data_IF_287341852566
#
_entry.id   IF_287341852566
#
_cell.length_a   1.000
_cell.length_b   1.000
_cell.length_c   1.000
_cell.angle_alpha   90.00
_cell.angle_beta   90.00
_cell.angle_gamma   90.00
#
_symmetry.space_group_name_H-M   'P 1'
#
loop_
_entity.id
_entity.type
_entity.pdbx_description
1 polymer ?
#
# COMPACT_ATOMS: atom_id res chain seq x y z
N UNK A 1 3.82 3.03 -1.09
CA UNK A 1 4.93 3.73 0.07
C UNK A 1 4.19 3.97 0.91
N UNK A 2 5.05 4.04 2.46
CA UNK A 2 3.56 5.17 3.46
C UNK A 2 3.36 6.21 2.81
N UNK A 3 2.44 6.70 3.77
CA UNK A 3 2.08 8.39 3.23
C UNK A 3 1.63 8.95 1.51
N UNK A 4 1.30 7.79 0.99
CA UNK A 4 0.55 8.03 -0.42
C UNK A 4 -1.52 7.75 0.01
N UNK A 5 -1.65 7.72 1.04
CA UNK A 5 -3.16 7.33 0.97
C UNK A 5 -4.28 6.41 1.27
N UNK A 6 -2.76 5.19 2.19
CA UNK A 6 -3.24 4.12 1.52
C UNK A 6 -4.15 3.47 2.64
N UNK A 7 -4.33 4.27 3.94
CA UNK A 7 -5.17 4.31 5.21
C UNK A 7 -6.65 4.75 4.59
N UNK A 8 -6.73 5.56 4.16
CA UNK A 8 -7.85 5.97 2.98
C UNK A 8 -8.57 5.49 2.33
N UNK A 9 -7.71 5.27 1.51
CA UNK A 9 -8.32 3.84 0.20
C UNK A 9 -8.62 2.13 1.06
N UNK A 10 -8.26 2.47 1.80
CA UNK A 10 -8.50 0.76 3.00
C UNK A 10 -9.92 1.14 3.17
N UNK A 11 -10.64 2.51 4.18
CA UNK A 11 -11.79 2.79 4.60
C UNK A 11 -12.37 2.96 3.85
N UNK A 12 -12.02 3.37 2.65
CA UNK A 12 -12.85 3.97 1.54
C UNK A 12 -13.57 2.82 1.08
N UNK A 13 -12.80 1.17 0.95
CA UNK A 13 -13.23 -0.10 0.61
C UNK A 13 -14.06 -0.57 1.71
N UNK A 14 -13.12 -0.54 2.85
CA UNK A 14 -14.32 -0.97 4.08
C UNK A 14 -15.20 -0.57 4.67
N UNK A 15 -15.71 0.93 3.94
CA UNK A 15 -16.79 1.29 4.21
C UNK A 15 -18.09 0.46 3.53
N UNK A 16 -17.67 -0.59 2.24
CA UNK A 16 -19.01 -1.65 1.60
C UNK A 16 -19.01 -2.26 2.98
N UNK A 17 -20.32 -3.08 3.13
CA UNK A 17 -20.63 -4.15 3.87
C UNK A 17 -20.19 -5.30 4.34
N UNK A 18 -19.47 -5.56 2.97
CA UNK A 18 -19.34 -7.25 2.74
C UNK A 18 -17.23 -7.11 2.72
N UNK A 19 -16.80 -6.04 2.83
CA UNK A 19 -15.41 -5.52 3.17
C UNK A 19 -14.96 -5.16 4.28
N UNK A 20 -13.63 -6.17 4.98
CA UNK A 20 -13.01 -5.73 6.24
C UNK A 20 -11.79 -5.70 5.85
N UNK A 21 -11.32 -4.21 6.85
CA UNK A 21 -10.32 -3.83 6.85
C UNK A 21 -9.32 -4.39 7.82
N UNK A 22 -8.29 -5.10 6.82
CA UNK A 22 -7.25 -5.64 7.64
C UNK A 22 -6.05 -4.81 8.47
N UNK A 23 -6.29 -4.09 7.99
CA UNK A 23 -4.94 -3.47 8.53
C UNK A 23 -3.18 -3.24 8.01
N UNK A 24 -2.85 -2.84 9.19
CA UNK A 24 -1.06 -3.27 8.81
C UNK A 24 -0.61 -4.40 9.49
N UNK A 25 -1.18 -5.51 8.46
CA UNK A 25 -1.06 -6.84 9.34
C UNK A 25 0.55 -7.53 8.65
N UNK A 26 1.36 -7.87 8.98
CA UNK A 26 2.16 -8.81 8.30
C UNK A 26 2.70 -9.64 8.02
N UNK A 27 0.90 -10.68 8.31
CA UNK A 27 0.85 -12.05 7.63
C UNK A 27 1.61 -12.25 6.34
N UNK A 28 1.63 -11.40 5.61
CA UNK A 28 2.31 -11.55 3.90
C UNK A 28 3.67 -11.93 4.64
N UNK A 29 4.43 -10.98 5.34
CA UNK A 29 5.43 -10.52 5.37
C UNK A 29 5.98 -12.30 6.00
N UNK A 30 5.71 -12.13 7.29
CA UNK A 30 5.45 -13.45 8.13
C UNK A 30 5.84 -14.55 7.34
N UNK A 31 4.59 -15.19 6.62
CA UNK A 31 4.54 -16.43 5.77
C UNK A 31 5.80 -15.97 4.69
N UNK A 32 6.23 -15.10 4.18
CA UNK A 32 7.02 -15.12 2.87
C UNK A 32 8.19 -15.23 3.62
N UNK A 33 8.93 -14.79 4.82
CA UNK A 33 10.13 -14.61 5.61
C UNK A 33 10.39 -16.05 6.25
N UNK A 34 9.11 -16.96 6.66
CA UNK A 34 9.39 -17.76 7.86
C UNK A 34 9.93 -19.28 6.67
N UNK A 35 9.01 -18.71 5.00
CA UNK A 35 9.32 -19.95 3.64
C UNK A 35 10.69 -19.91 3.41
N UNK A 36 11.73 -18.32 3.27
CA UNK A 36 12.60 -18.37 2.74
C UNK A 36 13.35 -18.87 3.57
N UNK A 37 13.16 -18.54 4.99
CA UNK A 37 14.21 -19.89 6.30
C UNK A 37 14.28 -21.02 6.35
N UNK A 38 13.08 -21.27 5.93
CA UNK A 38 12.66 -22.85 5.62
C UNK A 38 14.09 -23.13 4.42
N UNK A 39 13.96 -22.76 3.58
CA UNK A 39 14.61 -23.05 2.02
C UNK A 39 16.29 -22.59 2.47
N UNK A 40 16.41 -21.59 3.12
CA UNK A 40 18.03 -21.52 3.10
C UNK A 40 18.33 -22.76 4.38
N UNK A 41 17.40 -23.37 5.41
CA UNK A 41 17.69 -23.92 6.01
C UNK A 41 17.44 -25.62 5.17
N UNK A 42 17.39 -25.71 3.92
CA UNK A 42 16.81 -26.80 3.86
C UNK A 42 15.66 -27.97 4.25
N UNK A 43 14.47 -27.32 4.76
CA UNK A 43 13.11 -27.66 5.01
C UNK A 43 12.28 -27.70 4.30
N UNK A 44 12.55 -26.68 3.19
CA UNK A 44 11.49 -26.35 2.39
C UNK A 44 11.84 -25.77 0.89
N UNK A 45 11.65 -26.65 -0.57
CA UNK A 45 11.96 -26.51 -1.79
C UNK A 45 12.00 -24.98 -2.08
N UNK A 46 12.65 -24.91 -2.87
CA UNK A 46 12.76 -23.09 -3.39
C UNK A 46 11.30 -23.06 -4.27
N UNK A 47 11.05 -21.17 -4.43
CA UNK A 47 9.22 -21.18 -4.65
C UNK A 47 9.46 -21.35 -5.78
N UNK A 48 9.97 -21.68 -6.87
CA UNK A 48 9.99 -21.50 -8.48
C UNK A 48 9.46 -23.31 -8.49
N UNK A 49 9.68 -23.93 -7.18
CA UNK A 49 9.57 -25.44 -7.40
C UNK A 49 7.72 -25.57 -6.47
N UNK A 50 7.32 -24.74 -5.97
CA UNK A 50 5.97 -24.80 -5.47
C UNK A 50 4.86 -25.30 -6.27
N UNK A 51 4.42 -26.19 -6.07
CA UNK A 51 3.30 -26.47 -6.99
C UNK A 51 1.68 -26.08 -5.95
N UNK A 52 0.12 -26.00 -6.70
CA UNK A 52 -0.59 -25.38 -6.05
C UNK A 52 -1.04 -25.60 -4.90
N UNK A 53 -0.61 -26.90 -4.47
CA UNK A 53 -0.78 -27.60 -2.73
C UNK A 53 -0.50 -26.76 -1.71
N UNK A 54 1.05 -26.45 -1.74
CA UNK A 54 2.13 -25.70 -1.22
C UNK A 54 1.65 -24.61 -1.31
N UNK A 55 0.88 -24.12 -2.13
CA UNK A 55 0.72 -22.30 -2.20
C UNK A 55 -0.63 -22.46 -1.66
N UNK A 56 -1.46 -23.32 -1.41
CA UNK A 56 -2.62 -23.22 -1.26
C UNK A 56 -2.40 -23.46 0.86
N UNK A 57 -1.75 -23.92 0.92
CA UNK A 57 -1.15 -24.36 2.66
C UNK A 57 -0.47 -22.84 2.99
N UNK A 58 0.31 -22.23 2.18
CA UNK A 58 0.80 -20.87 2.26
C UNK A 58 -0.77 -19.72 2.73
N UNK A 59 -1.18 -20.12 1.97
CA UNK A 59 -2.18 -19.12 2.19
C UNK A 59 -3.47 -19.22 3.16
N UNK A 60 -3.48 -20.46 3.92
CA UNK A 60 -3.93 -20.96 4.94
C UNK A 60 -2.65 -20.57 6.06
N UNK A 61 -1.94 -20.49 5.92
CA UNK A 61 -0.65 -19.73 7.06
C UNK A 61 -0.87 -18.56 7.38
N UNK A 62 -1.45 -17.71 5.78
CA UNK A 62 -1.26 -16.40 5.79
C UNK A 62 -3.03 -16.03 6.50
N UNK A 63 -3.77 -16.84 6.70
CA UNK A 63 -5.03 -16.37 7.20
C UNK A 63 -5.32 -17.21 8.84
N UNK A 64 -4.06 -17.98 8.93
CA UNK A 64 -3.81 -18.08 10.80
C UNK A 64 -2.95 -17.02 11.22
N UNK A 65 -2.42 -16.28 10.67
CA UNK A 65 -1.49 -15.14 10.81
C UNK A 65 -2.19 -13.80 10.55
N UNK A 66 -3.03 -13.62 10.28
CA UNK A 66 -3.87 -12.17 10.22
C UNK A 66 -5.00 -12.46 11.24
N UNK A 67 -5.28 -11.13 11.81
CA UNK A 67 -6.21 -10.98 13.10
C UNK A 67 -7.66 -10.72 12.70
N UNK A 68 -8.00 -10.97 11.17
CA UNK A 68 -9.16 -10.25 9.73
C UNK A 68 -9.78 -11.21 9.87
N UNK A 69 -10.92 -11.96 9.41
CA UNK A 69 -11.70 -12.68 8.70
C UNK A 69 -12.76 -12.06 8.35
N UNK A 70 -13.27 -12.08 6.70
CA UNK A 70 -14.20 -11.94 6.06
C UNK A 70 -14.72 -12.17 4.95
N UNK A 71 -15.78 -11.87 4.24
CA UNK A 71 -16.03 -12.68 2.21
C UNK A 71 -14.71 -11.87 1.92
N UNK A 72 -14.59 -10.43 1.84
CA UNK A 72 -13.60 -9.66 1.39
C UNK A 72 -12.83 -9.17 2.42
N UNK A 73 -11.29 -9.21 2.24
CA UNK A 73 -10.33 -8.58 2.87
C UNK A 73 -9.42 -7.49 2.71
N UNK A 74 -8.82 -6.42 3.10
CA UNK A 74 -8.04 -6.07 2.38
C UNK A 74 -6.98 -6.08 2.99
N UNK A 75 -5.66 -6.07 2.30
CA UNK A 75 -4.58 -6.39 3.32
C UNK A 75 -3.49 -5.22 2.70
N UNK A 76 -3.54 -4.21 3.34
CA UNK A 76 -2.77 -2.81 3.63
C UNK A 76 -1.48 -2.75 4.65
N UNK A 77 -0.59 -3.64 4.02
CA UNK A 77 0.43 -2.92 4.33
C UNK A 77 1.54 -2.07 3.47
N UNK A 78 2.29 -0.95 3.54
CA UNK A 78 2.61 -0.39 2.72
C UNK A 78 3.96 -0.92 1.90
N UNK A 79 4.64 -1.76 2.98
CA UNK A 79 6.04 -2.30 2.66
C UNK A 79 5.28 -3.95 1.92
N UNK A 80 4.12 -4.13 1.58
CA UNK A 80 3.97 -5.29 0.71
C UNK A 80 4.43 -5.08 -0.79
N UNK A 81 4.78 -4.21 -1.64
CA UNK A 81 4.93 -4.31 -2.48
C UNK A 81 6.70 -4.71 -2.72
N UNK A 82 7.25 -5.24 -1.61
CA UNK A 82 8.81 -6.11 -1.58
C UNK A 82 8.26 -7.61 -1.89
N UNK A 83 7.13 -7.98 -1.10
CA UNK A 83 6.56 -9.62 -0.87
C UNK A 83 5.13 -9.57 -1.89
N UNK A 84 4.89 -8.62 -3.10
CA UNK A 84 3.46 -9.12 -3.67
C UNK A 84 3.59 -10.23 -4.09
N UNK A 85 5.15 -10.69 -4.98
CA UNK A 85 5.27 -12.40 -5.51
C UNK A 85 4.41 -13.33 -4.72
N UNK A 86 4.93 -13.35 -3.60
CA UNK A 86 3.62 -14.39 -2.49
C UNK A 86 2.71 -13.91 -2.41
N UNK A 87 1.99 -13.01 -2.51
CA UNK A 87 0.82 -12.65 -2.18
C UNK A 87 -0.47 -12.99 -3.67
N UNK A 88 0.68 -12.60 -4.80
CA UNK A 88 0.10 -13.19 -5.81
C UNK A 88 0.20 -14.32 -6.42
N UNK A 89 0.88 -15.23 -5.66
CA UNK A 89 0.86 -16.69 -5.49
C UNK A 89 0.03 -17.24 -4.96
N UNK A 90 0.07 -16.78 -3.13
CA UNK A 90 -1.08 -17.03 -2.53
C UNK A 90 -2.33 -16.96 -2.81
N UNK A 91 -2.82 -15.89 -3.74
CA UNK A 91 -3.98 -15.60 -3.81
C UNK A 91 -4.20 -14.69 -5.50
N UNK A 92 -4.48 -15.89 -6.65
CA UNK A 92 -4.14 -15.76 -7.88
C UNK A 92 -4.99 -14.84 -8.89
N UNK A 93 -6.43 -14.53 -7.88
CA UNK A 93 -7.27 -13.71 -8.27
C UNK A 93 -7.33 -12.47 -7.55
N UNK A 94 -6.50 -12.39 -6.74
CA UNK A 94 -6.77 -11.28 -5.87
C UNK A 94 -6.62 -9.89 -6.60
N UNK A 95 -7.38 -8.74 -6.49
CA UNK A 95 -7.14 -7.80 -7.08
C UNK A 95 -5.84 -6.46 -6.36
N UNK A 96 -5.12 -6.03 -7.43
CA UNK A 96 -3.83 -5.12 -6.54
C UNK A 96 -4.36 -3.67 -6.62
N UNK A 97 -4.03 -3.05 -5.82
CA UNK A 97 -4.67 -1.30 -5.99
C UNK A 97 -2.83 -0.96 -5.61
N UNK A 98 -2.06 -0.40 -6.54
CA UNK A 98 -1.59 0.13 -6.26
C UNK A 98 -1.52 2.16 -6.10
N UNK A 99 -1.55 2.68 -5.07
CA UNK A 99 -1.94 3.94 -5.17
C UNK A 99 -1.03 4.91 -4.86
N UNK A 100 -0.43 6.13 -5.83
CA UNK A 100 1.01 6.73 -6.30
C UNK A 100 0.58 8.24 -5.89
N UNK A 101 1.64 8.65 -5.18
CA UNK A 101 1.40 10.57 -4.79
C UNK A 101 2.51 10.87 -5.14
N UNK A 102 2.76 12.28 -5.76
CA UNK A 102 3.32 13.22 -5.90
C UNK A 102 4.67 12.79 -4.37
N UNK A 103 5.87 12.35 -5.12
CA UNK A 103 6.76 11.83 -4.28
C UNK A 103 7.45 13.16 -3.33
N UNK A 104 7.31 14.36 -4.02
CA UNK A 104 7.37 15.49 -2.71
C UNK A 104 6.94 15.26 -1.54
N UNK A 105 5.38 15.27 -2.25
CA UNK A 105 4.42 15.30 -0.55
C UNK A 105 4.66 14.06 0.19
N UNK A 106 5.13 12.94 -0.30
CA UNK A 106 5.43 11.82 0.45
C UNK A 106 6.59 11.93 1.28
N UNK A 107 7.62 12.23 0.81
CA UNK A 107 8.85 12.92 1.86
C UNK A 107 8.71 13.63 2.52
N UNK A 108 7.79 14.84 2.40
CA UNK A 108 7.44 15.43 3.42
C UNK A 108 7.01 14.98 4.47
N UNK A 109 5.82 14.40 4.03
CA UNK A 109 5.05 13.45 4.79
C UNK A 109 5.94 12.83 6.01
N UNK A 110 6.32 11.96 5.62
CA UNK A 110 8.01 10.97 5.77
C UNK A 110 8.51 12.08 7.05
N UNK A 111 9.29 12.89 6.61
CA UNK A 111 10.20 13.93 7.29
C UNK A 111 9.54 14.38 8.39
N UNK A 112 8.31 15.29 8.22
CA UNK A 112 7.76 15.49 9.06
C UNK A 112 7.06 15.19 10.70
N UNK A 113 6.41 13.93 10.41
CA UNK A 113 6.30 12.82 11.30
C UNK A 113 7.95 12.02 11.83
N UNK A 114 8.36 12.48 11.68
CA UNK A 114 9.80 11.99 12.55
C UNK A 114 9.67 10.46 12.68
N UNK A 115 9.42 9.58 11.36
CA UNK A 115 9.06 8.25 11.01
C UNK A 115 10.31 7.47 11.36
N UNK A 116 11.21 8.08 11.93
CA UNK A 116 13.03 7.19 11.75
C UNK A 116 12.87 6.13 12.78
N UNK A 117 11.96 5.98 13.80
CA UNK A 117 11.71 5.32 14.39
C UNK A 117 11.61 3.75 14.12
N UNK A 118 10.39 4.15 12.94
CA UNK A 118 10.08 3.08 12.07
C UNK A 118 10.63 2.75 10.30
N UNK A 119 11.07 4.02 9.95
CA UNK A 119 11.96 3.80 8.78
C UNK A 119 13.44 4.58 8.85
N UNK A 120 14.18 3.57 8.60
CA UNK A 120 15.41 3.81 8.91
C UNK A 120 15.93 4.88 7.67
N UNK A 121 15.40 4.81 6.76
CA UNK A 121 15.49 5.97 5.35
C UNK A 121 15.09 7.75 5.49
N UNK A 122 13.99 7.35 6.80
CA UNK A 122 12.85 8.48 7.15
C UNK A 122 14.31 9.63 8.01
N UNK A 123 15.91 9.51 7.94
CA UNK A 123 16.74 10.31 8.38
C UNK A 123 17.41 11.00 7.56
N UNK A 124 17.28 11.27 6.40
CA UNK A 124 17.75 11.84 5.24
C UNK A 124 16.85 12.06 4.45
N UNK A 125 17.21 13.12 3.76
CA UNK A 125 16.23 13.64 2.65
C UNK A 125 16.65 12.30 1.26
N UNK A 126 17.18 12.63 0.58
CA UNK A 126 18.27 11.83 -0.03
C UNK A 126 18.03 10.13 -0.12
N UNK A 127 17.72 9.66 1.22
CA UNK A 127 17.61 8.24 1.70
C UNK A 127 15.82 8.18 1.30
N UNK A 128 14.88 9.38 1.75
CA UNK A 128 13.43 9.34 1.42
C UNK A 128 13.34 9.06 -0.49
N UNK A 129 13.75 9.55 -1.21
CA UNK A 129 13.93 9.79 -2.58
C UNK A 129 14.45 8.50 -2.97
N UNK A 130 15.34 8.20 -2.13
CA UNK A 130 15.93 6.64 -2.82
C UNK A 130 14.73 5.90 -2.69
N UNK A 131 13.89 5.74 -1.29
CA UNK A 131 13.13 4.80 -0.97
C UNK A 131 11.72 4.86 -1.46
N UNK A 132 11.77 6.01 -2.04
CA UNK A 132 10.17 6.48 -3.15
C UNK A 132 10.90 5.12 -4.21
N UNK A 133 12.08 5.92 -4.80
CA UNK A 133 12.37 5.14 -6.26
C UNK A 133 12.17 3.92 -5.90
N UNK A 134 12.47 2.97 -4.73
CA UNK A 134 12.76 1.46 -4.83
C UNK A 134 11.47 0.94 -4.96
N UNK A 135 10.41 1.85 -3.86
CA UNK A 135 9.48 1.23 -4.36
C UNK A 135 8.69 1.22 -5.67
N UNK A 136 8.68 2.44 -6.39
CA UNK A 136 8.57 2.25 -7.71
C UNK A 136 9.17 1.30 -8.98
N UNK A 137 10.31 1.29 -7.73
CA UNK A 137 11.16 0.03 -9.59
C UNK A 137 10.00 -1.64 -9.18
N UNK A 138 10.09 -2.10 -7.77
CA UNK A 138 9.25 -2.69 -7.40
C UNK A 138 7.86 -2.77 -8.11
N UNK A 139 6.96 -1.81 -8.07
CA UNK A 139 5.89 -1.66 -8.60
C UNK A 139 5.98 -1.83 -10.39
N UNK A 140 7.21 -1.16 -10.85
CA UNK A 140 6.93 -1.26 -12.12
C UNK A 140 7.50 -3.23 -12.78
N UNK A 141 8.25 -3.27 -12.03
CA UNK A 141 8.86 -4.79 -12.12
C UNK A 141 7.37 -5.62 -12.43
N UNK A 142 6.84 -5.62 -10.76
CA UNK A 142 5.56 -6.03 -10.91
C UNK A 142 4.10 -5.63 -11.91
N UNK A 143 4.38 -4.74 -12.44
CA UNK A 143 3.18 -4.50 -12.95
C UNK A 143 3.48 -4.99 -14.53
N UNK A 144 5.15 -5.27 -14.86
CA UNK A 144 5.78 -5.54 -16.29
C UNK A 144 5.22 -7.06 -16.22
N UNK A 145 4.84 -8.11 -14.69
CA UNK A 145 5.12 -9.47 -14.66
C UNK A 145 4.00 -10.13 -14.53
N UNK A 146 2.78 -9.14 -14.19
CA UNK A 146 1.29 -9.32 -13.80
C UNK A 146 0.53 -7.92 -14.73
N UNK A 147 0.77 -7.85 -16.03
CA UNK A 147 -0.47 -7.18 -16.72
C UNK A 147 -1.60 -6.94 -16.22
N UNK A 148 -2.73 -6.23 -16.14
CA UNK A 148 -4.09 -6.17 -15.63
C UNK A 148 -4.15 -6.55 -14.67
N UNK A 149 -3.31 -7.14 -13.50
CA UNK A 149 -3.20 -7.17 -12.45
C UNK A 149 -3.55 -6.03 -10.82
N UNK A 150 -2.87 -5.23 -11.50
CA UNK A 150 -2.16 -3.99 -10.90
C UNK A 150 -3.34 -2.99 -11.17
N UNK A 151 -3.79 -2.12 -10.86
CA UNK A 151 -4.80 -0.98 -10.91
C UNK A 151 -3.55 0.22 -10.09
N UNK A 152 -3.30 0.73 -11.11
CA UNK A 152 -2.44 2.56 -10.50
C UNK A 152 -3.24 3.44 -10.13
N UNK A 153 -3.84 4.06 -9.04
CA UNK A 153 -4.19 4.75 -8.82
C UNK A 153 -3.74 6.40 -8.23
N UNK A 154 -3.64 7.54 -8.66
CA UNK A 154 -3.15 8.66 -8.16
C UNK A 154 -4.25 8.95 -7.01
N UNK A 155 -3.76 9.48 -6.13
CA UNK A 155 -4.18 9.85 -4.90
C UNK A 155 -4.51 11.17 -4.50
N UNK A 156 -3.69 12.22 -5.67
CA UNK A 156 -4.62 13.48 -5.94
C UNK A 156 -5.72 13.38 -6.80
N UNK A 157 -6.05 12.68 -7.66
CA UNK A 157 -7.51 12.02 -8.32
C UNK A 157 -8.67 11.19 -7.76
N UNK A 158 -7.56 10.73 -6.52
CA UNK A 158 -9.00 10.08 -5.58
C UNK A 158 -9.75 11.29 -4.81
N UNK A 159 -8.84 12.03 -3.85
CA UNK A 159 -8.99 12.86 -3.15
C UNK A 159 -9.90 14.26 -3.88
N UNK A 160 -9.33 14.69 -5.23
CA UNK A 160 -9.86 15.31 -6.11
C UNK A 160 -11.42 15.24 -6.58
N UNK A 161 -11.86 13.55 -7.06
CA UNK A 161 -13.04 12.78 -8.12
C UNK A 161 -13.13 11.77 -7.28
N UNK A 162 -13.86 11.86 -5.94
CA UNK A 162 -13.61 10.62 -5.42
C UNK A 162 -14.81 9.70 -5.98
N UNK A 163 -15.50 10.46 -5.88
CA UNK A 163 -16.96 9.24 -6.65
C UNK A 163 -16.43 8.95 -8.10
N UNK A 164 -16.17 9.27 -9.08
CA UNK A 164 -15.45 8.60 -10.17
C UNK A 164 -14.32 7.49 -9.98
N UNK A 165 -12.99 8.39 -8.83
CA UNK A 165 -11.79 7.57 -9.03
C UNK A 165 -12.72 5.70 -7.62
N UNK A 166 -13.49 5.72 -6.31
CA UNK A 166 -13.75 4.86 -5.90
C UNK A 166 -14.32 4.20 -6.91
N UNK A 167 -15.67 4.47 -7.72
CA UNK A 167 -16.18 3.61 -8.86
C UNK A 167 -15.63 2.47 -9.41
N UNK A 168 -14.33 3.40 -9.94
CA UNK A 168 -13.64 2.53 -11.11
C UNK A 168 -12.57 1.65 -9.75
N UNK A 169 -12.19 2.32 -8.89
CA UNK A 169 -11.74 1.02 -7.55
C UNK A 169 -12.24 -0.08 -7.55
N UNK A 170 -14.00 0.25 -7.09
CA UNK A 170 -14.74 -0.80 -6.83
C UNK A 170 -14.74 -1.82 -8.29
N UNK A 171 -14.88 -1.33 -9.16
CA UNK A 171 -15.20 -1.86 -10.30
C UNK A 171 -13.94 -3.09 -10.43
N UNK A 172 -12.84 -2.48 -10.28
CA UNK A 172 -11.15 -3.11 -11.37
C UNK A 172 -11.47 -4.46 -9.82
N UNK A 173 -11.87 -4.12 -8.78
CA UNK A 173 -11.89 -5.11 -7.25
C UNK A 173 -13.17 -6.56 -7.29
N UNK A 174 -13.90 -5.86 -8.64
CA UNK A 174 -15.23 -6.89 -8.47
C UNK A 174 -16.06 -6.64 -7.18
N UNK A 175 -16.30 -5.51 -6.85
CA UNK A 175 -17.03 -4.95 -5.69
C UNK A 175 -18.18 -4.01 -6.26
N UNK A 176 -19.35 -4.04 -5.65
CA UNK A 176 -20.74 -3.03 -5.57
C UNK A 176 -20.57 -1.43 -4.78
N UNK A 177 -20.26 -0.72 -5.63
CA UNK A 177 -20.13 0.73 -5.52
C UNK A 177 -21.14 1.34 -4.56
N UNK A 178 -20.86 1.82 -3.67
CA UNK A 178 -22.41 2.66 -2.86
C UNK A 178 -21.99 3.86 -2.61
N UNK A 179 -22.83 4.20 -1.94
CA UNK A 179 -22.52 5.94 -1.39
C UNK A 179 -21.96 6.07 -0.27
N UNK A 180 -21.34 4.99 0.13
CA UNK A 180 -20.62 5.04 1.79
C UNK A 180 -19.03 5.14 1.62
N UNK A 181 -19.03 4.79 0.45
CA UNK A 181 -17.12 4.78 -0.20
C UNK A 181 -16.65 6.37 -0.03
N UNK A 182 -17.92 7.78 0.20
CA UNK A 182 -18.03 8.59 0.39
C UNK A 182 -17.62 9.45 1.21
N UNK A 183 -18.33 8.91 2.31
CA UNK A 183 -17.93 8.96 3.71
C UNK A 183 -17.17 8.01 4.72
N UNK A 184 -15.45 7.89 4.20
CA UNK A 184 -15.13 7.06 4.97
C UNK A 184 -14.35 7.21 6.05
N UNK A 185 -14.57 8.63 6.60
CA UNK A 185 -14.78 9.35 7.75
C UNK A 185 -16.01 8.50 9.09
N UNK A 186 -16.81 7.91 8.28
CA UNK A 186 -18.10 7.76 9.30
C UNK A 186 -17.70 6.34 9.67
N UNK A 187 -16.87 5.98 9.29
CA UNK A 187 -16.38 4.36 9.55
C UNK A 187 -15.83 4.36 11.20
N UNK A 188 -16.89 3.19 11.62
CA UNK A 188 -16.43 3.31 13.37
C UNK A 188 -15.49 2.31 13.43
N UNK A 189 -14.30 2.33 12.70
CA UNK A 189 -13.59 1.00 13.03
C UNK A 189 -12.05 1.60 13.74
N UNK A 190 -11.34 1.08 14.33
CA UNK A 190 -10.39 1.43 15.18
C UNK A 190 -9.25 1.48 13.60
N UNK A 191 -8.20 2.22 13.49
CA UNK A 191 -7.06 2.56 12.71
C UNK A 191 -5.90 3.08 13.11
N UNK A 192 -4.72 1.73 13.65
CA UNK A 192 -3.56 2.07 14.59
C UNK A 192 -2.38 2.63 13.71
N UNK A 193 -2.93 3.15 12.27
CA UNK A 193 -1.44 4.15 11.79
C UNK A 193 -1.41 5.25 12.15
N UNK A 194 0.12 5.49 11.16
CA UNK A 194 0.26 6.72 10.74
C UNK A 194 -0.21 7.26 10.48
N UNK A 195 -1.51 7.20 10.40
CA UNK A 195 -2.52 8.09 9.22
C UNK A 195 -4.01 8.04 9.81
N UNK A 196 -4.03 7.75 11.38
CA UNK A 196 -5.21 7.70 12.15
C UNK A 196 -5.77 8.86 12.36
N UNK A 197 -5.10 9.96 12.57
CA UNK A 197 -6.14 12.16 12.77
C UNK A 197 -6.56 11.87 11.25
N UNK A 198 -5.83 11.89 10.22
CA UNK A 198 -6.18 12.24 8.94
C UNK A 198 -7.34 11.52 8.42
N UNK A 199 -7.70 9.72 8.98
CA UNK A 199 -8.93 9.16 8.36
C UNK A 199 -9.87 9.45 8.86
N UNK A 200 -10.05 10.20 9.96
CA UNK A 200 -11.41 10.86 10.79
C UNK A 200 -12.06 12.19 10.15
N UNK A 201 -10.60 12.88 8.85
CA UNK A 201 -11.73 13.82 8.36
C UNK A 201 -12.48 13.55 7.34
N UNK A 202 -13.19 14.25 6.68
CA UNK A 202 -14.05 13.73 5.51
C UNK A 202 -12.53 14.03 4.35
N UNK A 203 -12.94 13.04 3.19
CA UNK A 203 -12.36 13.28 1.77
C UNK A 203 -11.71 15.02 1.76
N UNK A 204 -10.41 15.09 1.38
CA UNK A 204 -10.17 16.43 1.58
C UNK A 204 -9.10 16.52 0.91
N UNK A 205 -8.36 17.84 0.08
CA UNK A 205 -7.33 18.04 -0.41
C UNK A 205 -6.02 18.94 0.22
N UNK A 206 -6.07 19.55 1.52
CA UNK A 206 -5.81 19.65 2.20
C UNK A 206 -3.94 18.79 2.30
N UNK A 207 -4.28 17.55 1.85
CA UNK A 207 -3.29 17.28 2.19
C UNK A 207 -2.21 17.72 0.90
N UNK A 208 -2.68 18.20 -0.76
CA UNK A 208 -1.84 18.37 -1.66
C UNK A 208 -1.08 19.41 -1.48
N UNK A 209 0.54 18.78 -2.24
CA UNK A 209 0.89 20.47 -2.85
C UNK A 209 1.60 20.76 -1.21
N UNK A 210 1.89 20.24 -0.01
CA UNK A 210 2.13 20.74 1.37
C UNK A 210 3.31 20.64 1.12
N UNK A 211 4.05 19.99 0.06
CA UNK A 211 5.56 20.14 0.34
C UNK A 211 6.15 21.37 -0.16
N UNK A 212 5.34 22.18 -0.44
CA UNK A 212 5.71 24.15 -1.91
C UNK A 212 6.25 24.67 -0.63
N UNK A 213 4.88 24.75 0.69
CA UNK A 213 5.55 25.78 1.93
C UNK A 213 6.83 25.69 2.38
N UNK A 214 7.34 24.09 2.02
CA UNK A 214 8.76 24.04 2.70
C UNK A 214 9.67 23.71 1.63
N UNK A 215 9.19 23.84 0.24
CA UNK A 215 10.32 23.83 -0.65
C UNK A 215 11.70 23.84 -0.80
N UNK A 216 11.84 25.47 0.08
CA UNK A 216 13.05 25.77 -0.02
C UNK A 216 14.29 24.84 0.91
N UNK A 217 13.44 24.19 1.35
CA UNK A 217 14.25 23.18 3.07
C UNK A 217 14.26 21.73 2.38
N UNK A 218 13.35 21.31 1.50
CA UNK A 218 13.12 20.20 0.83
C UNK A 218 14.24 19.89 -0.34
N UNK A 219 15.04 21.02 -0.82
CA UNK A 219 15.86 20.64 -2.05
C UNK A 219 16.64 19.70 -2.26
N UNK A 220 17.45 19.07 -1.02
CA UNK A 220 18.30 17.34 -0.83
C UNK A 220 17.41 16.40 -2.20
N UNK A 221 16.03 16.24 -1.19
CA UNK A 221 15.10 15.21 -1.48
C UNK A 221 14.83 15.64 -3.09
N UNK A 222 14.37 17.11 -3.64
CA UNK A 222 13.52 17.01 -4.75
C UNK A 222 14.65 16.64 -5.94
N UNK A 223 16.11 17.20 -5.42
CA UNK A 223 17.59 17.08 -6.55
C UNK A 223 17.30 16.04 -6.70
N UNK A 224 17.11 14.48 -5.35
CA UNK A 224 17.29 13.02 -5.67
C UNK A 224 16.14 12.95 -6.14
N UNK A 225 14.87 13.29 -6.57
CA UNK A 225 13.86 12.54 -6.69
C UNK A 225 13.73 13.23 -8.34
N UNK A 226 14.47 14.19 -8.76
CA UNK A 226 14.54 14.11 -10.37
C UNK A 226 15.41 13.79 -10.73
N UNK A 227 16.75 13.75 -10.22
CA UNK A 227 17.97 12.20 -10.94
C UNK A 227 17.92 11.37 -10.73
N UNK A 228 16.19 10.62 -9.85
CA UNK A 228 15.67 9.76 -10.41
C UNK A 228 14.62 9.38 -11.07
N UNK A 229 14.23 10.50 -11.88
CA UNK A 229 13.24 10.50 -12.67
C UNK A 229 11.74 10.04 -12.31
N UNK A 230 11.60 10.86 -10.63
CA UNK A 230 10.56 11.10 -10.46
C UNK A 230 9.80 12.12 -10.29
N UNK A 231 10.49 12.86 -10.92
CA UNK A 231 9.43 14.38 -11.47
C UNK A 231 9.14 14.67 -12.66
N UNK A 232 8.50 15.13 -13.01
CA UNK A 232 7.62 15.27 -14.21
C UNK A 232 7.34 16.63 -14.96
#
# INVERSE_FOLDING_TARGET
MPRSGTSLLERVLASLPEVRAGGECKALALVATGHHQDVLRKHAPEPRALDSEAWQAMASDYWNATWVQGRFVTDKLPQNYANLGWGMKMFPTAPIIHLKRDPRDIGWSIYKRFMRVTFAYATKQESMAHAIRQCEDYMDYWKSVAPGRILTVQYEGLVQNPESMTRKITEFCGLEWTDACLSPEKLDIPSFTLSEQQVREPINTKGLGRWKEYEEFLQPMIRALDEYGLLT
#
